data_IF_612805003730
#
_entry.id   IF_612805003730
#
_cell.length_a   1.000
_cell.length_b   1.000
_cell.length_c   1.000
_cell.angle_alpha   90.00
_cell.angle_beta   90.00
_cell.angle_gamma   90.00
#
_symmetry.space_group_name_H-M   'P 1'
#
loop_
_entity.id
_entity.type
_entity.pdbx_description
1 polymer ?
#
# COMPACT_ATOMS: atom_id res chain seq x y z
N UNK A 1 -2.84 5.21 26.71
CA UNK A 1 -1.59 5.88 25.65
C UNK A 1 -0.84 4.86 25.24
N UNK A 2 -0.97 4.15 23.92
CA UNK A 2 0.34 3.48 23.15
C UNK A 2 1.01 4.14 22.63
N UNK A 3 2.56 3.62 23.32
CA UNK A 3 3.82 3.99 22.93
C UNK A 3 4.45 3.97 21.70
N UNK A 4 5.06 5.24 20.97
CA UNK A 4 5.26 4.44 19.68
C UNK A 4 6.31 3.47 19.80
N UNK A 5 7.09 3.19 20.41
CA UNK A 5 7.50 1.16 20.06
C UNK A 5 6.64 0.75 19.55
N UNK A 6 5.84 0.26 20.57
CA UNK A 6 4.29 -0.56 20.48
C UNK A 6 3.50 -0.25 19.03
N UNK A 7 3.33 0.94 18.38
CA UNK A 7 3.15 1.10 17.06
C UNK A 7 4.38 0.70 16.04
N UNK A 8 5.44 0.66 16.37
CA UNK A 8 6.04 0.16 15.24
C UNK A 8 6.17 -1.43 15.36
N UNK A 9 6.14 -2.14 16.40
CA UNK A 9 5.89 -3.83 16.52
C UNK A 9 4.50 -4.23 15.53
N UNK A 10 3.61 -3.54 16.04
CA UNK A 10 2.16 -3.48 15.32
C UNK A 10 2.53 -3.08 13.54
N UNK A 11 3.08 -2.41 13.39
CA UNK A 11 3.20 -2.14 12.12
C UNK A 11 4.23 -3.19 11.24
N UNK A 12 4.74 -3.24 11.95
CA UNK A 12 6.03 -4.51 11.05
C UNK A 12 5.42 -5.46 11.07
N UNK A 13 4.47 -6.23 11.81
CA UNK A 13 3.27 -7.25 11.67
C UNK A 13 2.73 -7.50 10.54
N UNK A 14 1.69 -6.45 10.44
CA UNK A 14 0.51 -5.72 9.31
C UNK A 14 1.72 -5.68 8.53
N UNK A 15 2.65 -5.21 8.05
CA UNK A 15 3.42 -5.07 6.78
C UNK A 15 3.80 -6.58 6.22
N UNK A 16 4.16 -7.56 7.03
CA UNK A 16 4.07 -9.12 6.79
C UNK A 16 2.77 -9.92 6.44
N UNK A 17 1.58 -9.16 7.12
CA UNK A 17 0.13 -9.60 6.44
C UNK A 17 -0.81 -8.90 5.28
N UNK A 18 -1.01 -7.42 5.28
CA UNK A 18 -0.58 -6.94 3.96
C UNK A 18 0.25 -6.90 3.34
N UNK A 19 1.08 -7.55 2.67
CA UNK A 19 2.16 -8.19 1.57
C UNK A 19 1.40 -8.53 0.88
N UNK A 20 1.63 -7.61 -0.45
CA UNK A 20 0.56 -8.44 -1.51
C UNK A 20 0.24 -9.52 -1.79
N UNK A 21 2.02 -10.43 -1.93
CA UNK A 21 1.42 -12.10 -1.72
C UNK A 21 0.19 -12.40 -1.21
N UNK A 22 -0.10 -12.25 -0.01
CA UNK A 22 -1.27 -12.03 0.63
C UNK A 22 -2.38 -12.13 0.44
N UNK A 23 -2.75 -10.81 -0.52
CA UNK A 23 -3.74 -10.26 -1.35
C UNK A 23 -5.09 -11.38 -1.78
N UNK A 24 -6.01 -11.52 -1.82
CA UNK A 24 -7.13 -12.04 -2.37
C UNK A 24 -8.15 -11.81 -2.35
N UNK A 25 -9.58 -12.59 -3.17
CA UNK A 25 -10.74 -12.10 -3.10
C UNK A 25 -11.39 -12.83 -2.18
N UNK A 26 -12.01 -12.71 -0.97
CA UNK A 26 -12.79 -13.78 -0.47
C UNK A 26 -14.14 -14.32 -1.01
N UNK A 27 -15.12 -15.34 -0.27
CA UNK A 27 -15.98 -15.56 -0.90
C UNK A 27 -17.27 -14.64 -0.74
N UNK A 28 -17.23 -13.69 -0.38
CA UNK A 28 -17.99 -12.22 -0.01
C UNK A 28 -17.68 -11.08 -1.22
N UNK A 29 -16.83 -11.73 -2.32
CA UNK A 29 -15.95 -10.79 -2.92
C UNK A 29 -15.88 -9.92 -2.27
N UNK A 30 -15.28 -9.74 -1.04
CA UNK A 30 -13.94 -8.54 -0.37
C UNK A 30 -13.07 -8.78 -0.92
N UNK A 31 -11.96 -7.92 -1.00
CA UNK A 31 -10.27 -7.89 -0.80
C UNK A 31 -9.84 -8.11 0.43
N UNK A 32 -9.20 -9.31 0.82
CA UNK A 32 -8.83 -9.51 1.96
C UNK A 32 -7.26 -10.26 1.56
N UNK A 33 -6.82 -10.67 3.10
CA UNK A 33 -5.34 -11.37 3.04
C UNK A 33 -5.10 -12.34 4.14
N UNK A 34 -4.26 -12.87 3.28
CA UNK A 34 -4.14 -14.25 3.99
C UNK A 34 -3.19 -14.03 5.17
N UNK A 35 -3.33 -14.15 6.58
CA UNK A 35 -2.59 -13.86 7.80
C UNK A 35 -1.76 -15.53 7.52
N UNK A 36 -0.52 -14.79 7.31
CA UNK A 36 0.52 -16.16 7.52
C UNK A 36 0.28 -16.83 8.38
N UNK A 37 0.60 -18.26 8.61
CA UNK A 37 0.48 -19.49 9.69
C UNK A 37 1.43 -19.10 10.39
N UNK A 38 3.03 -18.72 9.96
CA UNK A 38 4.20 -18.39 10.75
C UNK A 38 3.99 -17.20 11.91
N UNK A 39 3.07 -16.72 11.89
CA UNK A 39 2.66 -15.66 12.74
C UNK A 39 1.95 -16.51 14.17
N UNK A 40 2.49 -15.95 14.97
CA UNK A 40 2.04 -16.71 16.72
C UNK A 40 1.22 -16.18 16.45
N UNK A 41 0.14 -17.31 17.50
CA UNK A 41 -1.37 -17.00 18.18
C UNK A 41 -1.23 -15.48 19.11
N UNK A 42 0.02 -15.62 19.96
CA UNK A 42 0.25 -14.31 20.48
C UNK A 42 0.38 -12.97 20.05
N UNK A 43 0.96 -12.77 19.09
CA UNK A 43 1.39 -11.88 18.19
C UNK A 43 -0.19 -10.86 17.41
N UNK A 44 -0.85 -12.33 17.13
CA UNK A 44 -2.70 -11.59 16.62
C UNK A 44 -2.99 -11.30 17.83
N UNK A 45 -2.95 -11.99 18.75
CA UNK A 45 -3.95 -11.79 20.01
C UNK A 45 -3.46 -10.15 20.31
N UNK A 46 -2.34 -9.63 20.56
CA UNK A 46 -1.62 -8.69 20.72
C UNK A 46 -2.35 -7.31 19.83
N UNK A 47 -2.42 -7.40 18.29
CA UNK A 47 -3.07 -6.63 17.72
C UNK A 47 -4.10 -6.43 17.36
N UNK A 48 -5.42 -7.95 18.04
CA UNK A 48 -6.55 -7.78 18.55
C UNK A 48 -6.44 -6.78 19.93
N UNK A 49 -6.13 -7.42 20.79
CA UNK A 49 -6.39 -6.00 21.80
C UNK A 49 -6.02 -4.37 21.71
N UNK A 50 -5.28 -4.12 20.61
CA UNK A 50 -5.06 -2.86 20.29
C UNK A 50 -6.79 -2.26 19.17
N UNK A 51 -7.53 -3.64 18.96
CA UNK A 51 -8.30 -3.19 17.51
C UNK A 51 -8.12 -3.35 16.35
N UNK A 52 -7.23 -4.17 16.09
CA UNK A 52 -6.05 -4.30 15.16
C UNK A 52 -6.18 -5.77 14.28
N UNK A 53 -7.16 -6.06 14.62
CA UNK A 53 -7.59 -7.44 13.87
C UNK A 53 -7.72 -7.29 12.27
N UNK A 54 -6.80 -8.27 11.33
CA UNK A 54 -6.31 -7.94 10.31
C UNK A 54 -7.95 -8.97 9.62
N UNK A 55 -8.31 -7.70 8.78
CA UNK A 55 -9.27 -8.36 7.53
C UNK A 55 -10.78 -7.84 8.59
N UNK A 56 -10.68 -6.63 9.22
CA UNK A 56 -11.40 -6.33 10.03
C UNK A 56 -12.40 -5.38 9.17
N UNK A 57 -13.81 -6.22 8.47
CA UNK A 57 -14.49 -5.28 7.70
C UNK A 57 -15.47 -4.61 8.47
N UNK A 58 -15.86 -3.39 8.28
CA UNK A 58 -16.60 -2.64 8.67
C UNK A 58 -17.63 -2.20 7.09
N UNK A 59 -19.07 -2.62 7.12
CA UNK A 59 -19.66 -2.05 6.08
C UNK A 59 -20.29 -0.51 6.22
N UNK A 60 -20.53 0.53 5.51
CA UNK A 60 -20.81 1.79 5.67
C UNK A 60 -21.66 2.20 4.86
N UNK A 61 -23.19 2.78 5.20
CA UNK A 61 -23.67 2.98 4.54
C UNK A 61 -23.02 4.83 3.59
N UNK A 62 -23.68 5.01 2.33
CA UNK A 62 -23.06 6.44 2.27
C UNK A 62 -23.76 7.59 2.77
N UNK A 63 -24.96 7.44 3.06
CA UNK A 63 -25.47 8.83 3.83
C UNK A 63 -24.96 9.05 5.07
N UNK A 64 -24.80 7.64 6.06
CA UNK A 64 -24.43 7.50 7.32
C UNK A 64 -22.69 7.98 7.35
N UNK A 65 -22.23 7.57 6.52
CA UNK A 65 -20.24 7.93 5.77
C UNK A 65 -20.19 9.53 6.09
N UNK A 66 -21.02 10.04 5.09
CA UNK A 66 -21.20 11.46 5.16
C UNK A 66 -21.89 12.55 6.23
N UNK A 67 -22.85 11.80 7.28
CA UNK A 67 -23.08 12.35 7.98
C UNK A 67 -21.99 12.49 9.42
N UNK A 68 -21.44 11.29 9.55
CA UNK A 68 -20.38 10.94 10.34
C UNK A 68 -19.42 12.09 10.14
N UNK A 69 -18.64 11.70 8.82
CA UNK A 69 -17.67 12.52 8.52
C UNK A 69 -18.08 13.87 8.87
N UNK A 70 -19.16 15.01 8.57
CA UNK A 70 -19.75 16.02 8.84
C UNK A 70 -19.43 16.61 10.22
N UNK A 71 -20.37 15.05 11.04
CA UNK A 71 -20.28 15.29 12.59
C UNK A 71 -18.76 15.51 13.36
N UNK A 72 -17.93 14.48 12.94
CA UNK A 72 -16.77 14.16 13.52
C UNK A 72 -16.11 15.56 13.40
N UNK A 73 -15.84 15.87 12.23
CA UNK A 73 -14.93 17.23 11.96
C UNK A 73 -15.50 18.23 12.19
N UNK A 74 -16.67 18.43 12.86
CA UNK A 74 -17.47 19.79 13.50
C UNK A 74 -16.97 19.42 14.78
N UNK A 75 -16.59 18.24 15.53
CA UNK A 75 -16.14 18.83 16.45
C UNK A 75 -14.27 18.28 17.04
N UNK A 76 -14.46 18.96 15.87
CA UNK A 76 -12.58 19.29 15.62
C UNK A 76 -12.36 20.50 16.10
N UNK A 77 -10.66 20.56 16.59
CA UNK A 77 -10.70 22.23 16.61
C UNK A 77 -9.64 22.11 15.30
N UNK A 78 -9.64 23.19 14.84
CA UNK A 78 -8.51 23.39 13.35
C UNK A 78 -7.09 23.58 13.77
N UNK A 79 -6.93 24.26 14.91
CA UNK A 79 -5.50 24.27 15.04
C UNK A 79 -4.76 22.84 15.49
N UNK A 80 -5.35 21.74 16.57
CA UNK A 80 -5.40 21.02 16.76
C UNK A 80 -4.84 19.59 15.99
N UNK A 81 -5.72 19.90 14.69
CA UNK A 81 -5.77 19.50 13.43
C UNK A 81 -4.36 19.49 12.45
N UNK A 82 -4.44 20.90 12.62
CA UNK A 82 -2.74 21.26 12.10
C UNK A 82 -1.73 20.73 12.77
N UNK A 83 -1.13 21.28 14.24
CA UNK A 83 -0.44 20.71 15.36
C UNK A 83 -0.36 18.87 14.40
N UNK A 84 -1.78 18.56 14.59
CA UNK A 84 -1.01 16.50 14.58
C UNK A 84 -0.76 16.70 13.00
N UNK A 85 -1.35 17.17 12.49
CA UNK A 85 -0.79 17.16 10.62
C UNK A 85 1.17 17.70 10.69
N UNK A 86 1.48 18.64 11.65
CA UNK A 86 2.88 18.69 11.25
C UNK A 86 3.79 17.52 12.40
N UNK A 87 3.47 17.50 13.37
CA UNK A 87 3.81 16.04 14.32
C UNK A 87 3.82 15.11 13.73
N UNK A 88 2.44 14.87 12.25
CA UNK A 88 2.89 13.62 11.51
C UNK A 88 4.26 13.38 10.48
N UNK A 89 4.93 14.58 10.01
CA UNK A 89 6.33 14.62 9.48
C UNK A 89 7.51 13.73 10.31
N UNK A 90 7.53 14.09 11.74
CA UNK A 90 8.47 13.01 12.58
C UNK A 90 7.53 12.26 13.53
N UNK A 91 7.59 12.86 15.18
CA UNK A 91 7.89 12.03 15.81
C UNK A 91 6.72 11.34 16.13
N UNK A 92 5.43 11.60 15.43
CA UNK A 92 4.27 11.38 16.30
C UNK A 92 3.73 10.36 15.15
N UNK A 93 4.21 10.23 14.04
CA UNK A 93 3.94 9.29 13.02
C UNK A 93 3.42 9.87 11.33
N UNK A 94 2.84 9.02 10.70
CA UNK A 94 2.76 9.60 9.34
C UNK A 94 1.24 9.70 9.11
N UNK A 95 0.37 8.51 10.45
CA UNK A 95 -1.02 8.85 10.21
C UNK A 95 -1.95 10.07 10.63
N UNK A 96 -1.17 10.81 11.71
CA UNK A 96 -1.68 11.97 12.15
C UNK A 96 -1.87 13.05 10.62
N UNK A 97 -1.37 12.66 9.76
CA UNK A 97 -1.65 13.63 8.63
C UNK A 97 -2.93 13.51 8.27
N UNK A 98 -3.77 12.69 8.46
CA UNK A 98 -4.93 12.34 8.03
C UNK A 98 -5.65 13.19 8.71
N UNK A 99 -5.43 13.85 10.28
CA UNK A 99 -6.76 14.73 10.31
C UNK A 99 -7.16 15.71 9.77
N UNK A 100 -6.27 16.93 9.30
CA UNK A 100 -6.64 18.28 8.38
C UNK A 100 -6.99 18.18 7.38
N UNK A 101 -6.98 17.14 6.48
CA UNK A 101 -7.56 16.74 5.41
C UNK A 101 -9.06 16.27 5.84
N UNK A 102 -9.08 15.08 6.35
CA UNK A 102 -10.70 14.47 7.06
C UNK A 102 -11.04 16.23 7.69
N UNK A 103 -10.60 17.15 8.25
CA UNK A 103 -11.44 18.24 9.09
C UNK A 103 -11.96 19.08 7.84
N UNK A 104 -11.10 19.16 6.71
CA UNK A 104 -11.23 19.91 5.62
C UNK A 104 -12.58 19.73 4.89
N UNK A 105 -12.15 18.23 4.45
CA UNK A 105 -13.24 17.87 3.63
C UNK A 105 -15.24 17.74 4.30
N UNK A 106 -15.10 17.28 5.94
CA UNK A 106 -15.93 17.28 6.71
C UNK A 106 -16.37 18.94 7.08
N UNK A 107 -16.11 20.01 6.66
CA UNK A 107 -15.99 21.48 6.92
C UNK A 107 -16.62 21.76 5.61
N UNK A 108 -16.15 21.32 4.54
CA UNK A 108 -16.57 22.12 3.41
C UNK A 108 -17.59 21.44 2.51
N UNK A 109 -17.75 19.68 2.72
CA UNK A 109 -18.50 18.87 1.81
C UNK A 109 -20.28 19.28 2.70
N UNK A 110 -21.08 19.68 1.77
CA UNK A 110 -22.35 19.47 1.62
C UNK A 110 -23.04 18.69 2.44
N UNK A 111 -24.31 18.50 3.19
CA UNK A 111 -25.33 17.76 2.88
C UNK A 111 -25.32 16.92 1.35
N UNK A 112 -25.77 16.01 1.42
CA UNK A 112 -26.21 15.44 0.23
C UNK A 112 -26.50 13.41 0.58
N UNK A 113 -27.45 13.38 -0.37
CA UNK A 113 -27.80 12.02 -0.02
C UNK A 113 -27.37 11.44 -1.56
N UNK A 114 -27.49 9.41 -1.32
CA UNK A 114 -26.92 8.99 -2.76
C UNK A 114 -27.95 9.20 -3.46
N UNK A 115 -27.66 8.77 -4.70
CA UNK A 115 -28.69 9.34 -5.86
C UNK A 115 -29.87 8.37 -5.68
N UNK A 116 -30.92 8.98 -5.97
CA UNK A 116 -32.15 7.93 -6.03
C UNK A 116 -32.22 7.42 -7.07
N UNK A 117 -31.73 7.79 -8.78
CA UNK A 117 -31.32 6.74 -9.24
C UNK A 117 -30.98 5.84 -9.43
N UNK A 118 -31.95 4.67 -10.14
CA UNK A 118 -31.57 2.96 -9.80
C UNK A 118 -30.52 2.65 -10.98
N UNK A 119 -29.18 3.22 -11.79
CA UNK A 119 -28.66 3.36 -12.16
C UNK A 119 -27.26 3.60 -11.73
N UNK A 120 -26.80 4.66 -11.01
CA UNK A 120 -25.88 4.91 -10.12
C UNK A 120 -25.32 4.40 -9.19
N UNK A 121 -23.95 3.69 -9.81
CA UNK A 121 -22.70 2.77 -8.93
C UNK A 121 -22.50 3.41 -7.43
N UNK A 122 -22.15 5.05 -8.17
CA UNK A 122 -21.20 5.59 -7.30
C UNK A 122 -21.90 6.93 -7.31
N UNK A 123 -21.40 7.14 -6.15
CA UNK A 123 -22.11 9.30 -5.77
C UNK A 123 -21.12 10.27 -6.39
N UNK A 124 -21.58 11.02 -7.37
CA UNK A 124 -20.93 12.32 -8.38
C UNK A 124 -20.35 13.07 -7.49
N UNK A 125 -20.99 13.28 -6.26
CA UNK A 125 -20.63 14.10 -5.02
C UNK A 125 -18.95 13.87 -4.58
N UNK A 126 -19.25 12.50 -3.91
CA UNK A 126 -17.99 11.94 -2.90
C UNK A 126 -17.72 10.51 -3.81
N UNK A 127 -17.63 10.13 -4.79
CA UNK A 127 -17.50 8.72 -4.99
C UNK A 127 -17.39 7.66 -4.10
N UNK A 128 -18.28 7.77 -3.28
CA UNK A 128 -18.65 6.67 -2.70
C UNK A 128 -19.76 5.76 -2.96
N UNK A 129 -19.97 4.62 -3.07
CA UNK A 129 -21.25 3.23 -3.36
C UNK A 129 -22.27 3.56 -2.38
N UNK A 130 -23.07 3.07 -2.54
CA UNK A 130 -24.10 3.17 -2.01
C UNK A 130 -24.23 2.71 -0.72
N UNK A 131 -23.27 1.33 -0.60
CA UNK A 131 -22.88 0.64 0.97
C UNK A 131 -21.45 0.47 0.50
N UNK A 132 -20.27 0.70 1.15
CA UNK A 132 -18.72 0.27 0.66
C UNK A 132 -18.40 -0.46 1.91
N UNK A 133 -17.72 -1.29 1.57
CA UNK A 133 -17.18 -1.96 2.63
C UNK A 133 -15.40 -1.42 2.52
N UNK A 134 -14.80 -1.45 4.26
CA UNK A 134 -13.73 -0.80 4.27
C UNK A 134 -12.96 -1.83 5.21
N UNK A 135 -12.03 -2.54 4.89
CA UNK A 135 -11.20 -2.88 6.12
C UNK A 135 -10.20 -2.05 7.51
N UNK A 136 -10.75 -1.97 8.09
CA UNK A 136 -10.33 -0.70 9.07
C UNK A 136 -9.12 -1.60 9.37
N UNK A 137 -8.42 -1.92 9.68
CA UNK A 137 -6.78 -2.55 9.92
C UNK A 137 -6.17 -2.48 8.85
N UNK A 138 -6.54 -2.63 7.85
CA UNK A 138 -5.95 -2.15 6.60
C UNK A 138 -6.02 -0.81 6.52
N UNK A 139 -6.64 0.11 6.43
CA UNK A 139 -7.22 1.58 6.87
C UNK A 139 -6.10 2.32 7.89
N UNK A 140 -5.99 1.62 8.78
CA UNK A 140 -4.91 2.24 10.23
C UNK A 140 -3.72 1.89 9.43
N UNK A 141 -3.31 0.55 8.80
CA UNK A 141 -2.26 0.50 7.94
C UNK A 141 -1.39 1.15 7.25
N UNK A 142 -2.68 1.76 6.12
CA UNK A 142 -2.57 2.34 4.80
C UNK A 142 -1.61 3.15 5.49
N UNK A 143 -2.63 4.80 7.00
CA UNK A 143 -2.28 5.48 7.41
C UNK A 143 -0.60 5.85 8.10
N UNK A 144 -0.75 4.33 8.60
CA UNK A 144 0.78 4.54 9.24
C UNK A 144 1.85 4.39 8.33
N UNK A 145 1.89 4.11 7.17
CA UNK A 145 2.82 4.34 5.92
C UNK A 145 2.96 5.03 5.26
N UNK A 146 1.85 5.76 4.61
CA UNK A 146 1.21 6.65 3.68
C UNK A 146 0.90 7.99 3.74
N UNK A 147 0.52 7.75 5.42
CA UNK A 147 0.19 9.55 5.98
C UNK A 147 -1.30 9.22 5.82
N UNK A 148 -1.95 10.47 4.71
CA UNK A 148 -3.40 10.43 4.40
C UNK A 148 -3.81 9.31 3.51
N UNK A 149 -5.09 8.95 4.08
CA UNK A 149 -5.64 8.55 2.68
C UNK A 149 -5.81 9.25 1.34
N UNK A 150 -6.20 8.67 0.44
CA UNK A 150 -6.74 9.32 -1.15
C UNK A 150 -7.59 10.42 -0.36
N UNK A 151 -7.26 11.53 -1.31
CA UNK A 151 -7.67 13.14 -1.01
C UNK A 151 -9.19 13.04 -1.56
N UNK A 152 -10.27 13.01 -0.67
CA UNK A 152 -11.93 12.91 -0.66
C UNK A 152 -12.16 11.66 -0.39
N UNK A 153 -11.50 10.57 0.28
CA UNK A 153 -11.81 9.02 0.60
C UNK A 153 -12.72 9.31 1.88
N UNK A 154 -14.33 9.61 2.14
CA UNK A 154 -15.03 9.67 3.04
C UNK A 154 -14.67 8.47 4.08
N UNK A 155 -14.62 7.55 3.78
CA UNK A 155 -14.82 6.38 4.79
C UNK A 155 -13.70 6.37 5.17
N UNK A 156 -12.16 6.47 4.63
CA UNK A 156 -11.27 6.58 5.20
C UNK A 156 -11.05 7.91 5.95
N UNK A 157 -11.36 9.32 6.01
CA UNK A 157 -11.60 10.36 7.12
C UNK A 157 -12.13 9.99 8.12
N UNK A 158 -13.22 9.38 8.24
CA UNK A 158 -14.69 9.09 8.90
C UNK A 158 -13.44 8.34 9.75
N UNK A 159 -13.02 6.58 9.46
CA UNK A 159 -12.33 6.44 10.12
C UNK A 159 -10.57 6.89 10.97
N UNK A 160 -10.16 7.58 10.41
CA UNK A 160 -8.55 8.43 11.26
C UNK A 160 -9.46 9.18 12.05
N UNK A 161 -10.75 10.00 12.05
CA UNK A 161 -11.18 10.71 13.01
C UNK A 161 -11.98 10.02 13.89
N UNK A 162 -12.05 8.77 14.06
CA UNK A 162 -12.94 8.12 14.90
C UNK A 162 -12.07 7.14 16.00
N UNK A 163 -10.18 6.99 14.75
CA UNK A 163 -9.04 6.06 16.09
C UNK A 163 -8.83 7.03 16.48
N UNK A 164 -8.58 8.23 16.17
CA UNK A 164 -7.99 9.58 17.00
C UNK A 164 -8.38 9.76 18.18
N UNK A 165 -7.42 8.71 18.92
CA UNK A 165 -7.80 9.43 20.85
C UNK A 165 -6.75 10.51 21.41
N UNK A 166 -7.79 11.30 22.08
CA UNK A 166 -7.33 13.02 22.19
C UNK A 166 -6.42 12.41 23.47
N UNK A 167 -5.28 12.75 23.76
CA UNK A 167 -5.45 14.47 23.78
C UNK A 167 -4.15 14.29 22.20
N UNK A 168 -4.39 14.96 20.96
CA UNK A 168 -4.02 14.97 19.59
C UNK A 168 -2.20 15.18 19.74
N UNK A 169 -0.90 14.75 19.04
CA UNK A 169 -0.03 14.96 19.02
C UNK A 169 0.04 16.66 19.22
N UNK A 170 0.70 17.62 19.67
CA UNK A 170 1.69 18.52 19.01
C UNK A 170 3.05 18.60 18.54
N UNK A 171 3.21 19.43 17.17
CA UNK A 171 4.52 19.27 16.69
C UNK A 171 6.01 19.39 17.68
N UNK A 172 6.96 18.74 17.40
CA UNK A 172 8.04 19.04 17.98
C UNK A 172 8.93 19.97 17.16
N UNK A 173 10.22 20.84 17.70
CA UNK A 173 10.76 21.80 17.00
C UNK A 173 11.75 20.96 15.32
N UNK A 174 11.85 19.93 15.07
CA UNK A 174 12.19 19.16 14.17
C UNK A 174 10.89 18.98 13.31
N UNK A 175 9.54 18.45 13.76
CA UNK A 175 8.36 18.68 12.73
C UNK A 175 8.30 19.96 12.11
N UNK A 176 7.55 21.05 13.26
CA UNK A 176 8.11 22.42 13.15
C UNK A 176 9.05 23.18 11.71
N UNK A 177 10.03 22.49 12.01
CA UNK A 177 11.48 23.19 10.82
C UNK A 177 11.33 22.45 9.79
N UNK A 178 11.17 21.05 9.99
CA UNK A 178 10.90 20.21 8.70
C UNK A 178 9.41 21.11 7.99
N UNK A 179 8.77 21.04 8.41
CA UNK A 179 6.94 22.24 7.40
C UNK A 179 8.08 22.87 7.45
N UNK A 180 8.58 24.11 7.56
CA UNK A 180 9.26 25.40 6.84
C UNK A 180 9.95 24.91 5.82
N UNK A 181 10.79 24.09 5.81
CA UNK A 181 12.16 23.44 4.91
C UNK A 181 11.16 23.42 3.46
N UNK A 182 10.13 22.12 4.03
CA UNK A 182 9.28 21.89 2.72
C UNK A 182 8.68 23.08 2.12
N UNK A 183 7.88 24.14 2.43
CA UNK A 183 7.28 25.18 2.11
C UNK A 183 8.28 26.15 1.49
N UNK A 184 9.32 26.00 1.97
CA UNK A 184 10.81 26.85 1.10
C UNK A 184 11.16 26.17 0.05
N UNK A 185 11.24 24.93 -0.20
CA UNK A 185 11.55 24.23 -1.12
C UNK A 185 10.39 24.64 -2.03
N UNK A 186 9.16 24.37 -1.85
CA UNK A 186 8.12 24.79 -3.01
C UNK A 186 7.99 26.50 -3.03
N UNK A 187 8.18 27.17 -2.88
CA UNK A 187 8.48 28.57 -3.01
C UNK A 187 9.69 28.68 -3.74
N UNK A 188 10.74 28.01 -3.79
CA UNK A 188 11.53 28.04 -4.44
C UNK A 188 12.16 27.35 -5.75
N UNK A 189 11.20 26.65 -5.99
CA UNK A 189 10.81 26.07 -7.38
C UNK A 189 10.89 26.53 -8.30
N UNK A 190 11.36 26.36 -9.66
CA UNK A 190 11.15 27.19 -10.96
C UNK A 190 9.90 27.36 -11.28
N UNK A 191 9.23 28.22 -11.98
CA UNK A 191 7.58 28.15 -12.30
C UNK A 191 7.46 26.75 -12.83
N UNK A 192 7.69 26.77 -14.17
CA UNK A 192 7.05 25.49 -15.01
C UNK A 192 7.06 24.46 -13.90
N UNK A 193 7.44 24.27 -12.82
CA UNK A 193 7.58 22.85 -12.15
C UNK A 193 6.57 22.05 -11.59
N UNK A 194 5.87 20.87 -12.14
CA UNK A 194 5.23 20.20 -12.14
C UNK A 194 5.10 19.13 -10.86
N UNK A 195 4.26 18.18 -10.22
CA UNK A 195 4.00 17.75 -9.04
C UNK A 195 5.51 16.74 -8.87
N UNK A 196 5.20 16.22 -10.02
CA UNK A 196 6.06 14.78 -10.41
C UNK A 196 7.98 15.80 -9.86
N UNK A 197 8.13 16.42 -10.54
CA UNK A 197 9.51 16.92 -9.90
C UNK A 197 9.70 17.86 -8.60
N UNK A 198 8.12 18.60 -8.18
CA UNK A 198 8.48 19.15 -7.17
C UNK A 198 8.46 17.88 -6.33
N UNK A 199 8.13 16.64 -6.10
CA UNK A 199 8.04 15.85 -5.17
C UNK A 199 9.57 15.12 -5.06
N UNK A 200 10.69 15.01 -6.45
CA UNK A 200 11.51 14.46 -6.49
C UNK A 200 12.79 15.73 -5.90
N UNK A 201 12.51 17.09 -6.12
CA UNK A 201 12.93 18.07 -5.31
C UNK A 201 12.96 17.91 -3.87
N UNK A 202 11.42 17.85 -3.17
CA UNK A 202 11.47 17.59 -1.58
C UNK A 202 12.24 16.34 -1.65
N UNK A 203 12.28 15.34 -2.07
CA UNK A 203 13.23 14.04 -1.89
C UNK A 203 14.50 14.13 -1.77
N UNK A 204 14.25 14.23 -2.34
CA UNK A 204 16.22 15.30 -2.65
C UNK A 204 17.25 16.04 -1.59
N UNK A 205 15.95 17.05 -0.84
CA UNK A 205 16.67 17.09 0.48
C UNK A 205 16.49 16.18 1.76
N UNK A 206 16.10 15.06 1.52
CA UNK A 206 15.50 14.03 2.41
C UNK A 206 14.97 15.09 3.65
N UNK A 207 13.20 15.66 3.47
CA UNK A 207 13.01 16.67 4.59
C UNK A 207 11.72 15.01 5.34
N UNK A 208 11.16 13.97 4.76
CA UNK A 208 10.79 13.08 5.12
C UNK A 208 11.47 11.93 5.83
N UNK A 209 11.22 11.19 6.88
CA UNK A 209 11.87 9.68 6.53
C UNK A 209 11.85 8.50 5.94
N UNK A 210 10.59 8.91 5.04
CA UNK A 210 10.72 8.40 3.63
C UNK A 210 11.45 8.71 2.74
N UNK A 211 12.53 8.10 1.98
CA UNK A 211 12.88 8.27 0.75
C UNK A 211 11.61 7.93 -0.85
N UNK A 212 11.07 7.32 -0.22
CA UNK A 212 9.87 7.20 -1.79
C UNK A 212 9.55 8.47 -2.06
N UNK A 213 9.55 8.25 -3.31
CA UNK A 213 9.08 9.25 -4.18
C UNK A 213 7.13 9.84 -3.98
N UNK A 214 7.03 8.48 -3.79
CA UNK A 214 5.49 8.21 -3.38
C UNK A 214 4.58 9.08 -2.05
N UNK A 215 5.93 8.93 -1.11
CA UNK A 215 5.52 9.72 -0.03
C UNK A 215 5.30 11.10 0.06
N UNK A 216 6.28 11.83 -0.85
CA UNK A 216 6.14 12.97 -1.36
C UNK A 216 5.31 13.46 -2.25
N UNK A 217 5.04 12.48 -3.11
CA UNK A 217 3.44 12.80 -3.96
C UNK A 217 2.57 13.06 -2.85
N UNK A 218 2.06 12.23 -2.30
CA UNK A 218 1.09 11.88 -1.05
C UNK A 218 1.30 13.60 -0.27
N UNK A 219 2.03 13.58 0.35
CA UNK A 219 2.49 15.38 0.73
C UNK A 219 2.03 16.22 0.15
N UNK A 220 2.53 16.47 -1.27
CA UNK A 220 2.12 17.57 -2.06
C UNK A 220 0.40 17.28 -2.42
N UNK A 221 -0.33 16.07 -2.51
CA UNK A 221 -1.76 15.69 -2.62
C UNK A 221 -2.54 16.48 -1.70
N UNK A 222 -1.95 16.31 -0.25
CA UNK A 222 -2.42 16.81 0.88
C UNK A 222 -2.58 18.05 0.62
N UNK A 223 -1.31 19.02 1.02
CA UNK A 223 -1.26 20.50 0.31
C UNK A 223 -2.32 21.04 -0.83
N UNK A 224 -2.08 20.22 -1.68
CA UNK A 224 -3.45 20.64 -2.67
C UNK A 224 -4.54 20.56 -2.31
N UNK A 225 -4.99 19.34 -1.81
CA UNK A 225 -6.30 19.20 -1.21
C UNK A 225 -6.48 20.27 -0.08
N UNK A 226 -5.96 20.24 0.79
CA UNK A 226 -5.96 21.39 1.55
C UNK A 226 -6.23 22.81 1.11
N UNK A 227 -5.51 23.36 0.29
CA UNK A 227 -5.96 24.62 -0.84
C UNK A 227 -4.39 25.21 -0.37
N UNK A 228 -3.30 24.89 -0.07
CA UNK A 228 -2.08 25.35 0.06
C UNK A 228 -1.22 25.56 -0.98
N UNK A 229 -1.96 24.22 -1.96
CA UNK A 229 -0.89 24.14 -3.65
C UNK A 229 -2.62 24.10 -4.30
N UNK A 230 -3.03 25.30 -5.18
CA UNK A 230 -4.05 25.35 -5.84
C UNK A 230 -3.88 25.80 -6.61
N UNK A 231 -5.28 25.70 -7.54
CA UNK A 231 -5.27 26.92 -8.66
C UNK A 231 -6.61 27.86 -8.75
N UNK A 232 -6.54 28.75 -9.92
CA UNK A 232 -7.94 29.68 -9.70
C UNK A 232 -9.05 28.90 -10.01
N UNK A 233 -9.17 28.05 -10.83
CA UNK A 233 -9.86 27.25 -11.76
C UNK A 233 -9.94 25.68 -10.82
N UNK A 234 -9.16 25.29 -9.60
CA UNK A 234 -9.07 23.80 -9.02
C UNK A 234 -8.86 24.44 -7.74
N UNK A 235 -9.62 25.26 -6.87
CA UNK A 235 -9.39 25.21 -5.28
C UNK A 235 -9.45 24.09 -4.59
N UNK A 236 -8.82 24.07 -3.57
CA UNK A 236 -8.49 22.99 -2.58
C UNK A 236 -9.88 23.20 -1.15
N UNK A 237 -9.94 21.88 -0.53
CA UNK A 237 -11.17 22.40 0.17
C UNK A 237 -11.61 23.18 1.36
N UNK A 238 -10.57 24.19 1.82
CA UNK A 238 -10.77 25.36 2.94
C UNK A 238 -10.70 26.65 1.75
N UNK A 239 -10.79 26.65 0.40
CA UNK A 239 -11.00 27.29 -0.20
C UNK A 239 -12.29 27.47 -0.66
N UNK A 240 -12.76 26.20 -1.34
CA UNK A 240 -14.11 26.26 -1.55
C UNK A 240 -14.30 24.51 -1.67
N UNK A 241 -15.34 24.05 -1.38
CA UNK A 241 -15.80 22.55 -1.86
C UNK A 241 -15.94 22.44 -3.36
N UNK A 242 -15.22 20.97 -3.62
CA UNK A 242 -15.21 20.82 -5.00
C UNK A 242 -15.62 19.57 -4.93
N UNK A 243 -16.62 18.51 -6.03
CA UNK A 243 -17.48 17.69 -5.68
C UNK A 243 -15.67 16.81 -6.48
N UNK A 244 -16.24 15.06 -6.00
CA UNK A 244 -15.16 14.02 -6.11
C UNK A 244 -14.56 14.23 -7.98
N UNK A 245 -15.83 14.65 -8.52
CA UNK A 245 -16.00 14.38 -10.25
C UNK A 245 -15.01 15.56 -10.30
N UNK A 246 -15.33 16.45 -9.95
CA UNK A 246 -14.45 18.04 -10.78
C UNK A 246 -12.80 17.44 -9.64
N UNK A 247 -12.63 17.07 -8.70
CA UNK A 247 -11.04 16.52 -8.75
C UNK A 247 -10.62 15.60 -9.35
N UNK A 248 -11.57 14.51 -9.86
CA UNK A 248 -11.05 13.65 -10.89
C UNK A 248 -10.67 13.61 -12.39
N UNK A 249 -10.86 15.37 -12.23
CA UNK A 249 -10.96 15.74 -13.92
C UNK A 249 -9.26 15.61 -14.07
N UNK A 250 -8.60 15.32 -15.18
CA UNK A 250 -6.85 15.58 -15.01
C UNK A 250 -6.51 16.22 -16.81
N UNK A 251 -5.42 16.64 -16.17
CA UNK A 251 -4.98 17.55 -17.55
C UNK A 251 -4.63 16.72 -18.89
N UNK A 252 -4.15 15.21 -18.33
CA UNK A 252 -4.03 14.03 -19.24
C UNK A 252 -4.70 12.87 -18.80
N UNK A 253 -4.67 11.69 -19.39
CA UNK A 253 -4.56 9.98 -19.14
C UNK A 253 -3.27 10.21 -18.50
N UNK A 254 -1.87 10.84 -18.29
CA UNK A 254 -0.75 9.95 -18.04
C UNK A 254 -0.66 10.73 -16.76
N UNK A 255 -1.47 11.84 -15.97
CA UNK A 255 -1.48 12.33 -15.03
C UNK A 255 -1.98 12.05 -13.38
N UNK A 256 -1.75 11.04 -12.64
CA UNK A 256 -2.69 9.69 -11.79
C UNK A 256 -2.81 10.72 -10.52
N UNK A 257 -2.31 11.66 -9.72
CA UNK A 257 -2.81 12.62 -9.20
C UNK A 257 -4.17 13.32 -9.41
N UNK A 258 -4.81 13.79 -8.41
CA UNK A 258 -6.26 14.42 -8.45
C UNK A 258 -6.27 16.28 -8.36
N UNK A 259 -6.74 16.74 -8.82
CA UNK A 259 -7.14 18.24 -8.71
C UNK A 259 -7.22 18.57 -7.59
N UNK A 260 -6.52 19.59 -6.67
CA UNK A 260 -5.85 20.61 -7.26
C UNK A 260 -4.51 20.02 -8.24
N UNK A 261 -3.80 19.47 -7.41
CA UNK A 261 -2.42 18.79 -7.82
C UNK A 261 -2.11 18.39 -9.51
N UNK A 262 -3.19 18.28 -10.11
CA UNK A 262 -3.15 18.07 -11.35
C UNK A 262 -2.39 18.97 -12.10
N UNK A 263 -3.21 19.92 -11.65
CA UNK A 263 -3.13 21.23 -13.05
C UNK A 263 -2.25 22.46 -12.56
N UNK A 264 -1.94 22.03 -11.19
CA UNK A 264 -0.69 22.81 -10.43
C UNK A 264 0.74 23.17 -11.03
N UNK A 265 1.26 23.90 -10.60
CA UNK A 265 2.69 24.22 -11.23
C UNK A 265 3.09 25.63 -10.34
N UNK A 266 4.47 25.22 -9.85
CA UNK A 266 5.30 26.26 -8.90
C UNK A 266 4.60 27.51 -9.43
N UNK A 267 4.81 28.40 -10.39
CA UNK A 267 4.00 29.66 -10.79
C UNK A 267 2.55 29.58 -10.35
N UNK A 268 1.98 29.04 -10.02
CA UNK A 268 0.65 29.35 -9.21
C UNK A 268 0.89 29.68 -7.67
N UNK A 269 2.34 29.53 -7.03
CA UNK A 269 3.03 29.55 -6.01
C UNK A 269 1.76 28.37 -4.95
N UNK A 270 2.50 29.27 -3.26
CA UNK A 270 1.67 28.37 -2.10
C UNK A 270 0.88 29.76 -1.69
N UNK A 271 -0.24 29.21 -1.39
CA UNK A 271 -1.31 30.04 -0.98
C UNK A 271 -1.15 30.53 0.82
N UNK A 272 -0.25 31.63 0.86
CA UNK A 272 0.18 31.84 2.02
C UNK A 272 -0.50 32.13 2.70
N UNK A 273 -1.54 33.32 2.47
CA UNK A 273 -2.87 33.91 3.25
C UNK A 273 -3.27 31.97 4.43
N UNK A 274 -3.32 30.87 4.02
CA UNK A 274 -3.45 29.84 4.61
C UNK A 274 -2.97 28.84 4.72
N UNK A 275 -1.28 29.31 4.62
CA UNK A 275 0.10 29.25 5.39
C UNK A 275 -0.39 30.05 6.79
N UNK A 276 -0.93 30.63 7.19
CA UNK A 276 -0.66 32.10 8.09
C UNK A 276 -1.64 31.16 8.92
N UNK A 277 -2.74 31.10 8.55
CA UNK A 277 -4.13 30.42 9.11
C UNK A 277 -3.48 29.50 9.78
N UNK A 278 -2.98 28.14 9.03
CA UNK A 278 -3.00 27.26 9.76
C UNK A 278 -1.57 26.87 10.47
N UNK A 279 -0.41 27.45 9.98
CA UNK A 279 0.61 27.62 11.06
C UNK A 279 1.11 28.64 11.24
N UNK A 280 0.79 29.39 11.55
CA UNK A 280 1.34 30.94 11.83
C UNK A 280 1.81 30.66 12.76
N UNK A 281 0.86 30.01 13.61
CA UNK A 281 1.39 30.10 15.42
C UNK A 281 2.98 29.09 15.47
N UNK A 282 3.33 28.24 14.23
CA UNK A 282 4.72 27.66 14.82
C UNK A 282 5.87 28.09 14.02
N UNK A 283 6.31 28.42 15.32
CA UNK A 283 7.23 29.57 14.71
C UNK A 283 8.51 28.79 14.09
N UNK A 284 9.23 29.12 13.60
CA UNK A 284 10.37 28.31 12.54
C UNK A 284 11.68 28.45 13.60
N UNK A 285 12.12 27.42 14.13
CA UNK A 285 13.36 27.20 14.90
C UNK A 285 14.12 27.82 13.65
N UNK A 286 15.43 28.29 14.62
CA UNK A 286 16.48 29.33 14.04
C UNK A 286 17.45 28.38 13.03
N UNK A 287 17.52 27.01 13.39
CA UNK A 287 18.46 25.87 13.39
C UNK A 287 17.74 24.55 12.78
N UNK A 288 18.28 23.89 11.61
CA UNK A 288 17.33 22.24 11.94
C UNK A 288 18.23 21.73 13.69
N UNK A 289 17.13 21.47 14.09
CA UNK A 289 16.88 20.54 14.94
C UNK A 289 17.57 19.34 14.45
N UNK A 290 18.85 18.79 15.14
CA UNK A 290 19.67 17.29 15.19
C UNK A 290 18.45 16.64 15.61
N UNK A 291 18.22 15.86 14.98
CA UNK A 291 16.98 14.81 15.37
C UNK A 291 17.74 14.02 16.69
N UNK A 292 17.14 13.68 17.95
CA UNK A 292 17.79 12.84 18.68
C UNK A 292 17.99 11.35 18.02
N UNK A 293 19.21 11.23 18.13
CA UNK A 293 19.90 9.99 17.82
C UNK A 293 18.65 8.70 17.72
N UNK A 294 18.31 8.37 16.65
CA UNK A 294 17.03 7.48 16.63
C UNK A 294 17.63 6.49 17.80
N UNK A 295 16.20 6.90 18.65
CA UNK A 295 16.01 5.38 19.25
C UNK A 295 15.02 4.37 18.30
N UNK A 296 16.59 3.58 17.65
CA UNK A 296 15.91 2.52 16.84
C UNK A 296 15.50 1.44 17.93
N UNK A 297 14.01 1.50 17.96
CA UNK A 297 14.14 -0.04 18.75
C UNK A 297 15.03 -0.62 17.61
N UNK A 298 15.89 -1.31 18.48
CA UNK A 298 16.78 -2.72 18.32
C UNK A 298 15.63 -3.08 17.68
N UNK A 299 15.58 -3.51 16.38
CA UNK A 299 14.93 -4.72 16.23
C UNK A 299 15.11 -5.67 16.53
N UNK A 300 14.16 -5.76 17.79
CA UNK A 300 13.73 -7.15 18.15
C UNK A 300 13.61 -8.07 16.23
N UNK A 301 14.06 -8.60 16.11
CA UNK A 301 14.37 -9.25 14.93
C UNK A 301 12.90 -9.81 15.37
N UNK A 302 12.13 -9.30 14.41
CA UNK A 302 10.87 -9.94 13.92
C UNK A 302 11.63 -11.43 13.21
N UNK A 303 11.12 -12.39 13.82
CA UNK A 303 12.54 -13.83 13.17
C UNK A 303 12.03 -13.69 12.10
N UNK A 304 12.80 -12.93 10.86
CA UNK A 304 12.89 -13.13 9.23
C UNK A 304 12.48 -14.42 9.41
N UNK A 305 11.45 -14.80 8.69
CA UNK A 305 10.95 -15.71 8.11
C UNK A 305 12.23 -16.96 7.71
N UNK A 306 12.59 -18.08 8.05
CA UNK A 306 13.52 -18.37 8.81
C UNK A 306 14.51 -19.11 7.05
N UNK A 307 15.95 -18.70 7.05
CA UNK A 307 16.74 -19.05 5.68
C UNK A 307 16.23 -20.04 4.75
N UNK A 308 15.50 -19.59 3.81
CA UNK A 308 15.36 -20.73 2.74
C UNK A 308 16.38 -21.58 2.46
N UNK A 309 15.90 -23.29 2.46
CA UNK A 309 17.20 -24.07 2.38
C UNK A 309 17.94 -23.83 0.95
N UNK A 310 19.13 -24.35 1.15
CA UNK A 310 19.79 -24.06 0.29
C UNK A 310 19.40 -25.16 -0.95
N UNK A 311 19.82 -24.47 -2.06
CA UNK A 311 19.21 -25.35 -3.67
C UNK A 311 20.38 -26.39 -3.94
N UNK A 312 19.60 -26.87 -4.52
CA UNK A 312 21.08 -28.11 -5.16
C UNK A 312 21.33 -27.37 -6.35
N UNK A 313 22.92 -27.75 -6.29
CA UNK A 313 23.52 -26.79 -7.31
C UNK A 313 24.06 -27.89 -8.68
N UNK A 314 24.01 -26.80 -9.85
CA UNK A 314 24.36 -27.32 -11.33
C UNK A 314 23.56 -26.65 -12.34
N UNK A 315 23.97 -27.05 -13.71
CA UNK A 315 23.09 -26.10 -14.95
C UNK A 315 21.54 -26.81 -14.35
N UNK A 316 20.59 -25.37 -14.67
CA UNK A 316 19.27 -26.66 -15.10
C UNK A 316 19.41 -27.72 -16.62
N UNK A 317 18.52 -28.69 -15.83
CA UNK A 317 18.51 -29.91 -17.10
C UNK A 317 16.89 -30.19 -16.72
N UNK A 318 16.80 -31.09 -18.15
CA UNK A 318 15.28 -31.72 -17.84
C UNK A 318 15.01 -32.68 -16.69
N UNK A 319 14.30 -32.90 -16.02
CA UNK A 319 14.11 -33.91 -15.05
C UNK A 319 14.44 -33.01 -13.68
N UNK A 320 14.71 -31.28 -13.46
CA UNK A 320 14.89 -31.07 -12.08
C UNK A 320 13.37 -30.43 -11.94
N UNK A 321 13.37 -30.27 -10.50
CA UNK A 321 12.41 -29.78 -9.72
C UNK A 321 12.15 -28.68 -8.95
N UNK A 322 11.78 -27.83 -9.29
CA UNK A 322 11.79 -26.23 -8.85
C UNK A 322 11.01 -26.26 -7.27
N UNK A 323 10.77 -25.87 -6.03
CA UNK A 323 9.94 -25.82 -5.33
C UNK A 323 9.94 -24.08 -5.27
N UNK A 324 8.87 -23.52 -5.44
CA UNK A 324 8.38 -22.11 -5.36
C UNK A 324 7.73 -21.47 -4.28
N UNK A 325 8.13 -20.78 -3.46
CA UNK A 325 7.21 -20.24 -2.73
C UNK A 325 6.11 -18.69 -3.09
N UNK A 326 5.56 -19.16 -2.83
CA UNK A 326 4.27 -17.93 -3.33
C UNK A 326 3.61 -17.33 -2.17
N UNK A 327 4.02 -17.81 -1.06
CA UNK A 327 4.00 -17.01 0.39
C UNK A 327 4.66 -17.28 1.37
N UNK A 328 4.82 -16.52 2.64
CA UNK A 328 5.64 -17.11 3.57
C UNK A 328 5.20 -18.52 4.25
N UNK A 329 3.97 -18.62 3.88
CA UNK A 329 3.41 -20.18 4.26
C UNK A 329 3.01 -21.34 3.34
N UNK A 330 3.51 -20.86 1.92
CA UNK A 330 3.10 -21.62 0.52
C UNK A 330 3.87 -21.56 -0.13
N UNK A 331 4.15 -23.06 -0.34
CA UNK A 331 4.98 -23.42 -1.76
C UNK A 331 4.13 -24.43 -2.76
N UNK A 332 5.05 -24.45 -3.49
CA UNK A 332 4.46 -25.15 -4.68
C UNK A 332 5.59 -26.19 -5.44
N UNK A 333 5.73 -26.80 -6.11
CA UNK A 333 6.49 -27.61 -7.65
C UNK A 333 6.33 -27.15 -8.73
N UNK A 334 7.68 -27.00 -9.55
CA UNK A 334 7.49 -26.85 -10.99
C UNK A 334 8.57 -28.06 -11.69
N UNK A 335 8.13 -28.85 -12.62
CA UNK A 335 9.04 -29.98 -13.14
C UNK A 335 9.50 -29.16 -14.39
N UNK A 336 10.60 -29.53 -14.75
CA UNK A 336 11.85 -28.94 -16.21
C UNK A 336 11.50 -29.40 -17.09
N UNK A 337 10.33 -29.90 -17.75
CA UNK A 337 10.53 -30.67 -19.03
C UNK A 337 11.33 -30.64 -19.83
N UNK A 338 11.96 -29.57 -20.40
CA UNK A 338 13.29 -29.51 -20.95
C UNK A 338 14.23 -28.22 -20.94
N UNK A 339 14.97 -28.34 -21.55
CA UNK A 339 16.09 -26.72 -21.77
C UNK A 339 16.29 -26.45 -22.86
N UNK A 340 16.19 -24.90 -23.37
CA UNK A 340 16.09 -24.50 -24.79
C UNK A 340 16.62 -23.18 -24.45
N UNK A 341 18.16 -22.75 -25.55
CA UNK A 341 18.65 -21.23 -26.17
C UNK A 341 17.66 -21.00 -26.78
N UNK A 342 17.45 -19.65 -26.10
CA UNK A 342 16.76 -18.61 -27.09
C UNK A 342 17.25 -17.17 -27.07
N UNK A 343 17.93 -17.15 -28.26
CA UNK A 343 18.98 -15.75 -28.21
C UNK A 343 19.61 -15.47 -27.34
N UNK A 344 20.43 -16.25 -27.10
CA UNK A 344 21.48 -16.40 -26.04
C UNK A 344 21.01 -16.52 -24.51
N UNK A 345 19.54 -17.01 -24.07
CA UNK A 345 19.30 -16.64 -22.86
C UNK A 345 18.61 -18.53 -22.61
N UNK A 346 19.03 -19.31 -21.83
CA UNK A 346 18.25 -20.69 -21.66
C UNK A 346 16.57 -20.45 -20.74
N UNK A 347 16.02 -21.09 -21.19
CA UNK A 347 14.33 -21.44 -20.84
C UNK A 347 14.64 -22.34 -20.43
N UNK A 348 13.94 -22.99 -19.53
CA UNK A 348 13.08 -24.57 -18.69
C UNK A 348 11.83 -24.35 -19.20
N UNK A 349 11.37 -25.66 -20.11
CA UNK A 349 9.92 -25.60 -20.66
C UNK A 349 9.59 -26.46 -18.85
N UNK A 350 8.51 -25.80 -18.22
CA UNK A 350 8.24 -25.95 -16.62
C UNK A 350 6.63 -25.80 -16.43
N UNK A 351 5.90 -26.95 -15.93
CA UNK A 351 5.11 -27.31 -15.34
C UNK A 351 4.60 -27.31 -13.57
N UNK A 352 3.51 -27.12 -13.45
CA UNK A 352 3.33 -27.40 -11.98
C UNK A 352 3.32 -28.40 -11.65
N UNK A 353 3.68 -29.08 -10.19
CA UNK A 353 2.94 -30.44 -9.65
C UNK A 353 2.18 -30.76 -8.95
N UNK A 354 1.16 -30.96 -8.64
CA UNK A 354 0.39 -31.31 -7.67
C UNK A 354 0.53 -31.35 -6.06
N UNK A 355 0.48 -30.46 -5.10
CA UNK A 355 0.82 -30.17 -3.77
C UNK A 355 1.07 -28.95 -3.67
N UNK A 356 0.16 -28.40 -2.78
CA UNK A 356 0.72 -27.01 -2.05
C UNK A 356 0.98 -27.39 -0.44
N UNK A 357 1.89 -26.49 0.00
CA UNK A 357 2.91 -26.98 0.96
C UNK A 357 3.22 -26.04 2.04
N UNK A 358 2.48 -26.48 3.44
CA UNK A 358 2.96 -24.94 4.21
C UNK A 358 4.59 -24.54 4.70
N UNK A 359 5.31 -25.56 4.20
CA UNK A 359 6.89 -25.35 4.47
C UNK A 359 7.60 -26.14 2.66
N UNK A 360 8.92 -25.56 3.21
CA UNK A 360 9.67 -26.02 1.87
C UNK A 360 10.06 -27.28 1.80
N UNK A 361 9.52 -27.60 0.81
CA UNK A 361 9.58 -28.83 0.21
C UNK A 361 10.75 -29.50 -0.17
N UNK A 362 10.77 -30.88 0.11
CA UNK A 362 12.02 -31.70 -0.16
C UNK A 362 11.99 -33.07 -1.25
N UNK A 363 12.92 -33.42 -1.58
CA UNK A 363 12.87 -34.08 -2.36
C UNK A 363 12.41 -35.40 -1.95
N UNK A 364 12.06 -35.67 -0.62
CA UNK A 364 10.55 -36.79 -0.61
C UNK A 364 9.48 -36.24 -0.77
N UNK A 365 9.18 -35.40 -0.61
CA UNK A 365 7.50 -34.71 -0.87
C UNK A 365 7.39 -34.45 -2.55
N UNK A 366 8.21 -34.76 -3.66
CA UNK A 366 8.58 -35.22 -5.02
C UNK A 366 7.13 -36.60 -5.56
N UNK A 367 7.71 -37.67 -4.74
CA UNK A 367 7.63 -39.08 -4.88
C UNK A 367 6.08 -39.14 -5.07
N UNK A 368 5.71 -39.52 -6.23
CA UNK A 368 4.06 -39.90 -6.79
C UNK A 368 3.18 -38.47 -7.38
N UNK A 369 3.82 -37.32 -7.60
CA UNK A 369 2.78 -36.05 -7.86
C UNK A 369 2.68 -36.33 -8.83
N UNK A 370 1.49 -36.00 -9.32
CA UNK A 370 1.25 -35.81 -10.84
C UNK A 370 1.28 -34.55 -10.88
N UNK A 371 1.08 -33.76 -12.42
CA UNK A 371 0.90 -32.53 -13.12
C UNK A 371 -0.29 -31.79 -12.38
N UNK A 372 -0.23 -30.43 -12.16
CA UNK A 372 -1.02 -30.00 -11.98
C UNK A 372 -1.46 -29.05 -12.66
N UNK A 373 -2.52 -28.74 -13.66
CA UNK A 373 -3.19 -28.42 -14.57
C UNK A 373 -3.90 -26.63 -13.92
N UNK A 374 -5.01 -25.87 -14.88
CA UNK A 374 -5.52 -25.00 -14.57
C UNK A 374 -6.93 -25.74 -14.48
N UNK A 375 -7.70 -25.20 -14.38
CA UNK A 375 -9.44 -25.18 -14.55
C UNK A 375 -9.83 -25.49 -16.40
N UNK A 376 -9.41 -24.46 -16.79
CA UNK A 376 -9.49 -24.98 -18.46
C UNK A 376 -8.05 -26.30 -18.76
N UNK A 377 -7.63 -27.01 -18.17
CA UNK A 377 -6.50 -28.15 -18.42
C UNK A 377 -5.39 -27.70 -18.44
N UNK A 378 -4.22 -28.20 -19.18
CA UNK A 378 -2.78 -28.30 -19.02
C UNK A 378 -2.46 -26.87 -18.88
N UNK A 379 -1.39 -26.61 -17.94
CA UNK A 379 -0.56 -25.67 -18.14
C UNK A 379 0.76 -25.16 -18.41
N UNK A 380 1.45 -24.70 -19.13
CA UNK A 380 2.79 -24.65 -19.17
C UNK A 380 3.80 -23.10 -19.13
N UNK A 381 4.80 -23.17 -19.27
CA UNK A 381 5.52 -21.58 -19.05
C UNK A 381 7.24 -22.21 -19.43
N UNK A 382 7.82 -21.40 -20.96
CA UNK A 382 9.17 -21.36 -20.83
C UNK A 382 9.91 -20.25 -20.10
N UNK A 383 10.11 -20.67 -19.21
CA UNK A 383 10.66 -20.22 -17.53
C UNK A 383 12.72 -19.83 -17.88
N UNK A 384 12.64 -18.59 -18.15
CA UNK A 384 13.87 -18.41 -17.58
C UNK A 384 14.47 -17.90 -16.16
N UNK A 385 16.15 -17.77 -15.15
CA UNK A 385 16.60 -17.30 -14.40
C UNK A 385 15.98 -18.35 -13.09
N UNK A 386 15.59 -19.71 -13.18
CA UNK A 386 15.21 -21.05 -12.24
C UNK A 386 15.94 -20.60 -11.16
N UNK A 387 17.23 -21.12 -11.47
CA UNK A 387 18.35 -21.06 -10.30
C UNK A 387 18.95 -19.52 -9.82
N UNK A 388 18.21 -18.22 -10.53
CA UNK A 388 19.14 -16.93 -9.94
C UNK A 388 17.88 -16.08 -9.22
N UNK A 389 16.72 -16.74 -9.28
CA UNK A 389 15.41 -16.18 -8.74
C UNK A 389 15.31 -16.61 -7.59
N UNK A 390 15.31 -15.04 -6.64
CA UNK A 390 14.63 -15.63 -5.07
C UNK A 390 13.60 -16.49 -5.02
N UNK A 391 13.54 -17.16 -3.65
CA UNK A 391 12.43 -18.19 -3.46
C UNK A 391 11.72 -18.88 -4.49
N UNK A 392 13.01 -18.92 -5.68
CA UNK A 392 13.27 -20.44 -6.30
C UNK A 392 14.03 -21.39 -6.27
N UNK A 393 13.61 -22.73 -5.55
CA UNK A 393 14.81 -23.64 -5.10
C UNK A 393 14.69 -24.56 -6.10
N UNK A 394 16.20 -25.35 -6.45
CA UNK A 394 15.78 -26.30 -7.31
C UNK A 394 16.19 -27.64 -5.61
N UNK A 395 15.01 -28.67 -5.72
CA UNK A 395 15.01 -29.78 -4.36
C UNK A 395 15.23 -31.31 -5.05
N UNK A 396 15.09 -31.24 -6.17
CA UNK A 396 15.27 -32.66 -7.25
C UNK A 396 15.82 -32.57 -8.31
N UNK A 397 16.30 -33.72 -8.68
CA UNK A 397 17.32 -33.97 -10.05
C UNK A 397 16.70 -35.20 -10.51
N UNK A 398 16.76 -35.30 -12.02
CA UNK A 398 16.30 -36.69 -12.97
C UNK A 398 15.25 -37.46 -12.46
N UNK A 399 14.27 -36.72 -12.08
CA UNK A 399 13.15 -37.09 -11.84
C UNK A 399 12.26 -37.65 -13.06
N UNK A 400 12.02 -38.87 -13.08
CA UNK A 400 11.03 -38.85 -14.55
C UNK A 400 9.70 -38.13 -14.36
N UNK A 401 9.73 -37.81 -16.12
CA UNK A 401 8.26 -37.25 -16.39
C UNK A 401 7.12 -37.71 -15.72
N UNK A 402 6.28 -37.42 -14.79
CA UNK A 402 4.92 -38.36 -14.70
C UNK A 402 4.43 -38.12 -15.42
N UNK A 403 3.13 -39.39 -15.86
CA UNK A 403 2.15 -39.43 -16.89
C UNK A 403 1.47 -38.26 -16.67
N UNK A 404 1.09 -37.75 -17.92
CA UNK A 404 -0.04 -36.86 -17.93
C UNK A 404 -0.67 -36.88 -19.31
N UNK A 405 -2.14 -37.48 -18.96
CA UNK A 405 -3.05 -37.90 -20.34
C UNK A 405 -3.72 -36.81 -21.17
N UNK A 406 -3.91 -35.55 -20.09
CA UNK A 406 -4.52 -34.22 -21.00
C UNK A 406 -3.42 -33.28 -22.24
N UNK A 407 -4.18 -33.14 -22.77
CA UNK A 407 -3.47 -32.57 -23.65
C UNK A 407 -2.40 -31.35 -23.95
N UNK A 408 -1.36 -31.00 -24.84
CA UNK A 408 -0.68 -29.91 -24.63
C UNK A 408 -1.31 -28.56 -24.83
N UNK A 409 -0.72 -27.61 -23.62
CA UNK A 409 -1.52 -25.98 -24.35
C UNK A 409 -1.45 -26.04 -25.45
N UNK A 410 -2.27 -25.35 -26.41
CA UNK A 410 -2.24 -24.78 -27.45
C UNK A 410 -1.20 -23.83 -27.50
N UNK A 411 -0.89 -22.79 -26.39
CA UNK A 411 0.31 -21.98 -26.38
C UNK A 411 0.93 -22.26 -24.89
N UNK A 412 2.20 -22.01 -25.16
CA UNK A 412 3.39 -21.96 -23.88
C UNK A 412 3.40 -20.49 -24.03
N UNK A 413 2.91 -19.65 -23.27
CA UNK A 413 4.41 -18.49 -22.89
C UNK A 413 5.85 -18.59 -22.63
N UNK A 414 6.34 -17.22 -22.57
CA UNK A 414 7.70 -17.17 -22.52
C UNK A 414 7.40 -16.13 -21.24
N UNK A 415 8.07 -16.47 -20.05
CA UNK A 415 8.06 -15.89 -18.83
C UNK A 415 9.82 -15.99 -18.09
N UNK A 416 9.45 -15.26 -16.88
CA UNK A 416 11.07 -15.54 -16.20
C UNK A 416 10.34 -16.24 -14.67
N UNK A 417 10.86 -16.88 -14.19
CA UNK A 417 11.06 -17.63 -12.67
C UNK A 417 9.98 -16.18 -11.30
N UNK A 418 10.56 -15.28 -11.89
CA UNK A 418 9.47 -14.82 -10.87
C UNK A 418 7.81 -14.85 -11.10
N UNK A 419 7.94 -15.16 -12.29
CA UNK A 419 6.14 -15.41 -12.82
C UNK A 419 5.65 -15.97 -12.35
N UNK A 420 6.47 -17.25 -12.19
CA UNK A 420 5.66 -18.81 -11.17
C UNK A 420 4.49 -18.64 -10.35
N UNK A 421 5.36 -17.67 -9.08
CA UNK A 421 4.27 -17.38 -8.07
C UNK A 421 3.16 -16.56 -8.89
N UNK A 422 3.31 -15.89 -9.37
CA UNK A 422 2.44 -15.25 -9.71
C UNK A 422 1.02 -15.89 -10.20
N UNK A 423 1.99 -16.55 -11.92
CA UNK A 423 0.50 -17.79 -12.49
C UNK A 423 0.55 -18.87 -11.61
N UNK A 424 0.99 -19.50 -10.24
CA UNK A 424 0.64 -20.52 -9.52
C UNK A 424 -1.22 -20.18 -8.81
N UNK A 425 -1.35 -19.18 -9.16
CA UNK A 425 -2.77 -18.81 -8.54
C UNK A 425 -4.02 -19.27 -9.83
N UNK A 426 -3.61 -19.35 -10.78
CA UNK A 426 -4.23 -20.00 -12.06
C UNK A 426 -4.36 -21.62 -11.58
N UNK A 427 -3.25 -22.18 -11.61
CA UNK A 427 -3.23 -23.63 -10.77
C UNK A 427 -3.63 -24.34 -9.50
N UNK A 428 -3.80 -23.23 -9.00
CA UNK A 428 -3.77 -23.56 -7.39
C UNK A 428 -4.78 -23.07 -6.75
N UNK A 429 -6.16 -23.06 -6.94
CA UNK A 429 -7.23 -21.57 -6.27
C UNK A 429 -7.34 -21.43 -4.94
N UNK A 430 -6.38 -22.77 -4.50
CA UNK A 430 -5.81 -22.42 -2.76
C UNK A 430 -4.96 -21.38 -2.12
N UNK A 431 -4.44 -20.83 -3.39
CA UNK A 431 -3.74 -20.09 -3.16
C UNK A 431 -4.58 -18.42 -3.09
N UNK A 432 -5.71 -18.56 -3.64
CA UNK A 432 -6.70 -17.28 -3.50
C UNK A 432 -7.42 -17.45 -2.46
#
# INVERSE_FOLDING_TARGET
MLSAVDDVAALALLDRIYANENAYVDAAGRHAHHVPATIPPEELRALAERGLTPNSFRHVEHDEAVTALRRLAAAVDERAAADAFVAGFGHAGLRWRALLPALALGTAMPAHTFPADAGARTCGVCFLDRTTTVDTTLAWWHRARSGSPLPGDVCQYVLALEAAARPWPTPDPADVWTLHAILDVIRSLPPATRPGRAAQALRDRSLLASRSTYAYTALLEDLAFLGILQTPDHPGMFTAFTTARQRDERPSVRVEVSAPLSFWSAAHGVTESLVDRLFGHLARPDERPHPPPPVSPRRTAVERAAPLPPALRGEPRAGDIYAVQCREDAWILAFCHEMQDRDGRWYGLVEYLDGLFARPPTADDVEGRGFRGRHEGRWQQWTSHLDRTPRVRRVARDVPTPPDDRPAPDRVPIGNAKDLRHLAGWCFPELA
#
